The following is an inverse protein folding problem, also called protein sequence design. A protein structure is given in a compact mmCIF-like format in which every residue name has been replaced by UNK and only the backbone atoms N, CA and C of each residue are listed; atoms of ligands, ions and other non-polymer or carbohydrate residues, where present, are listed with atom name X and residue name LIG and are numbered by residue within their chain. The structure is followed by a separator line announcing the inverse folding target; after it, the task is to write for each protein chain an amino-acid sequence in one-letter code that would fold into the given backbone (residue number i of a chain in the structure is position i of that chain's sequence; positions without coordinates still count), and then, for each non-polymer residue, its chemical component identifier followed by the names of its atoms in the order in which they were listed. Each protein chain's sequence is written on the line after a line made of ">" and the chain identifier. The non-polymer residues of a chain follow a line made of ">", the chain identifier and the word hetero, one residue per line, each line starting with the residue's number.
data_IF_987642717466
#
_entry.id   IF_987642717466
#
_cell.length_a   1.000
_cell.length_b   1.000
_cell.length_c   1.000
_cell.angle_alpha   90.00
_cell.angle_beta   90.00
_cell.angle_gamma   90.00
#
_symmetry.space_group_name_H-M   'P 1'
#
loop_
_entity.id
_entity.type
_entity.pdbx_description
1 polymer ?
#
# COMPACT_ATOMS: atom_id res chain seq x y z
N UNK A 1 -17.69 11.15 6.08
CA UNK A 1 -16.62 10.90 4.66
C UNK A 1 -15.83 9.20 5.05
N UNK A 2 -15.79 8.60 3.75
CA UNK A 2 -15.18 7.70 3.67
C UNK A 2 -13.50 7.79 3.68
N UNK A 3 -12.71 6.93 3.89
CA UNK A 3 -11.59 6.72 3.86
C UNK A 3 -10.85 6.83 2.23
N UNK A 4 -11.24 6.57 1.31
CA UNK A 4 -10.97 7.03 0.28
C UNK A 4 -11.33 8.52 -0.49
N UNK A 5 -12.55 9.01 0.09
CA UNK A 5 -13.25 10.14 -0.14
C UNK A 5 -11.94 11.26 0.55
N UNK A 6 -11.64 11.13 1.69
CA UNK A 6 -10.81 11.77 2.29
C UNK A 6 -9.54 11.61 1.85
N UNK A 7 -8.48 10.97 1.64
CA UNK A 7 -7.28 10.75 1.06
C UNK A 7 -7.48 10.85 -0.50
N UNK A 8 -8.82 10.70 -1.20
CA UNK A 8 -8.84 11.19 -2.72
C UNK A 8 -8.68 12.73 -2.99
N UNK A 9 -9.26 13.74 -1.93
CA UNK A 9 -8.89 15.06 -1.84
C UNK A 9 -7.34 15.76 -1.88
N UNK A 10 -6.53 14.66 -1.12
CA UNK A 10 -4.99 14.61 -0.81
C UNK A 10 -4.68 14.52 -2.65
N UNK A 11 -5.51 14.09 -3.44
CA UNK A 11 -4.66 13.88 -4.98
C UNK A 11 -3.04 13.01 -4.66
N UNK A 12 -3.05 12.18 -4.03
CA UNK A 12 -1.91 11.23 -3.49
C UNK A 12 -0.91 10.68 -5.58
N UNK A 13 0.03 10.88 -5.76
CA UNK A 13 0.56 10.25 -6.65
C UNK A 13 1.44 8.74 -6.06
N UNK A 14 1.64 9.10 -5.11
CA UNK A 14 2.17 7.40 -4.43
C UNK A 14 1.60 7.45 -3.25
N UNK A 15 1.18 6.30 -2.93
CA UNK A 15 0.66 5.73 -1.77
C UNK A 15 1.56 4.66 -0.97
N UNK A 16 2.05 4.98 0.64
CA UNK A 16 2.62 4.38 1.84
C UNK A 16 1.36 3.10 2.14
N UNK A 17 1.12 2.35 2.03
CA UNK A 17 0.39 1.37 2.99
C UNK A 17 0.89 0.00 3.29
N UNK A 18 0.40 -0.47 4.75
CA UNK A 18 0.93 -0.94 5.49
C UNK A 18 0.00 -2.76 5.02
N UNK A 19 0.32 -3.78 5.11
CA UNK A 19 0.31 -4.86 4.49
C UNK A 19 -0.91 -6.02 4.79
N UNK A 20 0.38 -6.12 6.17
CA UNK A 20 0.18 -7.17 7.24
C UNK A 20 -1.54 -7.66 7.50
N UNK A 21 -2.37 -7.23 7.21
CA UNK A 21 -3.87 -7.52 7.47
C UNK A 21 -4.07 -7.41 8.66
N UNK A 22 -5.36 -7.40 9.13
CA UNK A 22 -6.01 -7.95 10.48
C UNK A 22 -6.43 -9.12 10.83
N UNK A 23 -6.34 -9.53 11.89
CA UNK A 23 -6.93 -10.88 12.47
C UNK A 23 -7.34 -10.74 13.99
N UNK A 24 -8.75 -11.66 14.39
CA UNK A 24 -9.54 -10.96 14.98
C UNK A 24 -8.66 -11.65 16.32
N UNK A 25 -7.54 -12.92 16.53
CA UNK A 25 -7.01 -13.33 17.67
C UNK A 25 -5.86 -12.01 18.02
N UNK A 26 -5.47 -11.40 17.07
CA UNK A 26 -5.03 -9.98 17.10
C UNK A 26 -5.43 -8.77 17.62
N UNK A 27 -6.58 -8.80 17.78
CA UNK A 27 -7.28 -7.28 17.79
C UNK A 27 -7.46 -7.61 19.65
N UNK A 28 -8.11 -8.78 19.62
CA UNK A 28 -8.11 -9.10 20.89
C UNK A 28 -7.32 -8.88 22.03
N UNK A 29 -5.74 -8.72 21.70
CA UNK A 29 -3.94 -8.84 22.50
C UNK A 29 -4.09 -7.41 21.97
N UNK A 30 -5.07 -6.47 21.17
CA UNK A 30 -3.99 -5.16 21.06
C UNK A 30 -3.67 -4.71 19.92
N UNK A 31 -3.41 -5.56 19.20
CA UNK A 31 -2.59 -5.51 17.91
C UNK A 31 -3.30 -4.95 16.86
N UNK A 32 -3.42 -3.53 16.49
CA UNK A 32 -4.19 -3.09 15.46
C UNK A 32 -4.02 -3.67 14.14
N UNK A 33 -5.44 -3.75 13.31
CA UNK A 33 -5.10 -3.99 11.77
C UNK A 33 -4.99 -3.16 10.83
N UNK A 34 -3.89 -3.58 10.05
CA UNK A 34 -3.97 -2.48 8.74
C UNK A 34 -4.39 -3.34 7.97
N UNK A 35 -4.14 -2.73 6.37
CA UNK A 35 -4.75 -3.19 5.37
C UNK A 35 -4.44 -4.87 4.93
N UNK A 36 -4.99 -5.94 4.49
CA UNK A 36 -4.55 -6.89 3.23
C UNK A 36 -3.72 -5.99 1.80
N UNK A 37 -3.14 -7.10 1.34
CA UNK A 37 -2.65 -6.38 0.35
C UNK A 37 -3.32 -6.52 -0.78
N UNK A 38 -5.10 -6.96 -0.81
CA UNK A 38 -5.94 -6.34 -1.48
C UNK A 38 -6.71 -5.35 -1.29
N UNK A 39 -6.97 -5.13 -0.24
CA UNK A 39 -7.61 -3.53 0.45
C UNK A 39 -6.48 -2.78 0.20
N UNK A 40 -5.17 -2.62 0.31
CA UNK A 40 -4.69 -1.51 0.06
C UNK A 40 -4.27 -0.90 -1.52
N UNK A 41 -4.43 -2.22 -2.43
CA UNK A 41 -4.61 -2.36 -4.05
C UNK A 41 -5.90 -1.50 -4.10
N UNK A 42 -6.85 -2.07 -3.50
CA UNK A 42 -8.28 -1.64 -3.99
C UNK A 42 -8.03 0.48 -3.50
N UNK A 43 -7.74 0.01 -2.21
CA UNK A 43 -7.64 2.19 -1.84
C UNK A 43 -6.72 2.49 -3.17
N UNK A 44 -5.41 2.20 -2.78
CA UNK A 44 -4.62 3.15 -3.81
C UNK A 44 -5.08 3.25 -5.61
N UNK A 45 -5.96 2.71 -5.95
CA UNK A 45 -6.54 2.52 -7.20
C UNK A 45 -7.74 3.48 -7.13
N UNK A 46 -8.26 3.49 -5.99
CA UNK A 46 -9.47 4.48 -5.80
C UNK A 46 -9.25 6.00 -5.66
N UNK A 47 -8.24 5.89 -5.10
CA UNK A 47 -7.36 7.54 -4.97
C UNK A 47 -6.72 7.81 -5.91
N UNK A 48 -6.31 7.30 -6.87
CA UNK A 48 -6.05 7.69 -8.14
C UNK A 48 -4.60 7.56 -8.38
N UNK A 49 -3.72 6.83 -7.56
CA UNK A 49 -2.60 6.46 -7.19
C UNK A 49 -1.66 5.95 -8.17
N UNK A 50 -0.57 6.38 -8.88
CA UNK A 50 0.36 5.67 -10.08
C UNK A 50 1.00 4.81 -9.25
N UNK A 51 1.89 4.60 -7.90
CA UNK A 51 2.47 3.82 -7.25
C UNK A 51 2.04 3.40 -5.79
N UNK A 52 2.10 2.26 -5.27
CA UNK A 52 1.61 1.80 -4.41
C UNK A 52 3.07 1.50 -3.78
N UNK A 53 3.58 1.80 -2.42
CA UNK A 53 4.55 1.01 -1.92
C UNK A 53 3.99 -0.25 -0.70
N UNK A 54 3.94 -1.08 -0.69
CA UNK A 54 3.75 -1.73 0.12
C UNK A 54 4.71 -1.94 1.34
N UNK A 55 4.59 -1.92 2.45
CA UNK A 55 5.15 -1.80 4.04
C UNK A 55 4.31 -2.59 4.69
N UNK A 56 5.09 -2.91 6.47
CA UNK A 56 4.76 -3.93 7.37
C UNK A 56 4.81 -4.98 6.55
N UNK A 57 5.93 -6.02 6.21
CA UNK A 57 6.06 -7.25 5.93
C UNK A 57 7.42 -7.90 6.69
N UNK A 58 7.45 -8.89 7.00
CA UNK A 58 8.52 -9.51 7.22
C UNK A 58 8.90 -8.98 8.56
N UNK A 59 8.75 -7.85 9.26
CA UNK A 59 8.75 -6.97 10.58
C UNK A 59 8.75 -8.08 11.51
N UNK A 60 7.33 -8.97 12.05
CA UNK A 60 6.86 -9.57 12.83
C UNK A 60 6.43 -10.70 12.02
N UNK A 61 6.95 -12.46 12.63
CA UNK A 61 6.43 -13.49 11.96
C UNK A 61 5.24 -14.06 12.54
N UNK A 62 4.71 -13.07 13.22
CA UNK A 62 2.98 -13.45 13.66
C UNK A 62 1.84 -12.57 12.76
N UNK A 63 2.41 -11.93 12.24
CA UNK A 63 1.37 -10.63 11.20
C UNK A 63 2.10 -10.04 10.28
N UNK A 64 2.06 -10.58 9.31
CA UNK A 64 3.37 -10.59 7.36
C UNK A 64 2.29 -11.20 7.15
N UNK A 65 2.42 -10.14 5.40
CA UNK A 65 2.08 -10.61 4.63
C UNK A 65 3.63 -11.72 3.65
N UNK A 66 3.64 -12.92 2.81
CA UNK A 66 4.82 -13.02 1.69
C UNK A 66 5.25 -12.45 1.07
N UNK A 67 6.45 -11.56 1.10
CA UNK A 67 6.85 -10.75 0.33
C UNK A 67 6.81 -11.23 -1.24
N UNK A 68 6.75 -12.58 -1.84
CA UNK A 68 6.57 -13.08 -2.96
C UNK A 68 5.17 -12.93 -3.52
N UNK A 69 3.96 -12.84 -2.36
CA UNK A 69 2.70 -12.06 -3.05
C UNK A 69 2.46 -10.67 -3.09
N UNK A 70 3.50 -9.63 -2.59
CA UNK A 70 3.57 -8.52 -3.29
C UNK A 70 4.10 -8.42 -4.44
N UNK A 71 5.38 -9.36 -4.59
CA UNK A 71 5.68 -9.36 -5.40
C UNK A 71 5.04 -10.14 -7.05
N UNK A 72 4.14 -10.67 -6.56
CA UNK A 72 3.17 -11.16 -8.13
C UNK A 72 1.96 -9.98 -8.56
N UNK A 73 1.89 -9.29 -7.13
CA UNK A 73 0.74 -8.02 -7.31
C UNK A 73 1.63 -6.89 -8.14
N UNK A 74 3.02 -6.91 -8.18
CA UNK A 74 3.49 -5.75 -8.70
C UNK A 74 2.72 -5.01 -9.69
N UNK A 75 2.18 -5.33 -10.98
CA UNK A 75 1.31 -4.66 -11.94
C UNK A 75 -0.38 -4.98 -11.40
N UNK A 76 -0.95 -4.15 -11.18
CA UNK A 76 -1.83 -4.11 -10.99
C UNK A 76 -3.36 -3.30 -11.29
N UNK A 77 -3.85 -3.35 -12.77
CA UNK A 77 -5.09 -2.84 -13.37
C UNK A 77 -3.85 -0.93 -13.32
N UNK A 78 -3.39 -0.54 -14.23
CA UNK A 78 -2.37 0.59 -14.07
C UNK A 78 -2.06 1.36 -12.68
N UNK A 79 -2.03 0.25 -11.82
CA UNK A 79 -1.28 0.53 -10.54
C UNK A 79 0.34 -0.25 -10.33
N UNK A 80 1.47 0.45 -10.09
CA UNK A 80 2.62 -0.10 -9.92
C UNK A 80 2.58 -0.49 -8.21
N UNK A 81 2.76 -1.62 -8.09
CA UNK A 81 2.70 -2.17 -6.63
C UNK A 81 4.36 -2.49 -6.11
N UNK A 82 5.07 -1.75 -5.47
CA UNK A 82 6.44 -1.75 -4.94
C UNK A 82 6.48 -2.40 -4.02
N UNK A 83 7.13 -3.54 -3.79
CA UNK A 83 7.61 -3.88 -2.02
C UNK A 83 8.89 -3.58 -1.35
N UNK A 84 8.41 -2.66 -0.29
CA UNK A 84 9.19 -1.77 0.65
C UNK A 84 10.57 -2.48 0.65
N UNK A 85 11.86 -1.72 0.74
CA UNK A 85 12.82 -3.10 1.45
C UNK A 85 14.41 -1.73 1.92
N UNK A 86 14.68 -2.28 2.47
CA UNK A 86 16.08 -1.36 2.97
C UNK A 86 16.89 -0.80 1.82
N UNK A 87 17.06 0.24 1.97
CA UNK A 87 17.99 1.35 0.36
C UNK A 87 17.04 1.29 -0.42
N UNK A 88 15.86 1.13 -0.75
CA UNK A 88 14.87 1.02 -1.62
C UNK A 88 14.32 2.48 -2.09
N UNK A 89 14.78 3.21 -2.85
CA UNK A 89 14.47 4.01 -3.74
C UNK A 89 13.44 3.97 -4.76
N UNK A 90 12.44 5.17 -4.94
CA UNK A 90 11.09 4.90 -5.70
C UNK A 90 11.57 6.43 -6.02
N UNK A 91 11.83 6.58 -7.81
CA UNK A 91 11.35 7.19 -8.82
C UNK A 91 9.82 7.15 -9.30
N UNK A 92 8.52 7.93 -9.18
CA UNK A 92 7.43 8.30 -9.66
C UNK A 92 7.46 8.87 -10.95
N UNK A 93 7.02 8.50 -12.12
CA UNK A 93 7.30 9.19 -13.34
C UNK A 93 5.54 9.46 -13.30
N UNK A 94 4.59 9.10 -12.24
CA UNK A 94 3.16 9.84 -12.00
C UNK A 94 3.45 11.25 -11.06
N UNK A 95 3.88 11.04 -10.25
CA UNK A 95 4.57 12.38 -9.18
C UNK A 95 5.14 13.06 -10.29
N UNK A 96 6.11 13.02 -11.24
CA UNK A 96 7.23 13.90 -12.08
C UNK A 96 6.19 14.57 -12.90
N UNK A 97 4.74 13.93 -13.79
CA UNK A 97 4.00 14.68 -14.61
C UNK A 97 2.70 16.17 -14.10
N UNK A 98 2.86 16.00 -13.04
CA UNK A 98 1.97 16.74 -11.71
C UNK A 98 3.04 18.00 -12.06
N UNK A 99 4.26 18.07 -11.54
CA UNK A 99 4.74 19.38 -11.23
C UNK A 99 4.84 20.26 -12.40
N UNK A 100 4.83 19.49 -14.17
CA UNK A 100 4.68 20.31 -15.03
C UNK A 100 3.26 20.93 -15.28
N UNK A 101 2.09 20.85 -14.38
CA UNK A 101 1.31 21.58 -14.27
C UNK A 101 1.09 23.21 -13.60
#
# INVERSE_FOLDING_TARGET
>A
MGLEEEVGMLRPDIALLPVNGRRADLSTNGVAGNFDLMEAIAIARAVGCGDMVAHHYGLFGFNSVAPAAIDAARLTDGLYVHRAREGFVLESAAATAMHAR
#
